data_IF_106867201660
#
_entry.id   IF_106867201660
#
_cell.length_a   1.000
_cell.length_b   1.000
_cell.length_c   1.000
_cell.angle_alpha   90.00
_cell.angle_beta   90.00
_cell.angle_gamma   90.00
#
_symmetry.space_group_name_H-M   'P 1'
#
loop_
_entity.id
_entity.type
_entity.pdbx_description
1 polymer ?
#
# COMPACT_ATOMS: atom_id res chain seq x y z
N UNK A 1 -2.19 8.89 35.94
CA UNK A 1 -2.57 7.23 35.32
C UNK A 1 -2.33 7.74 34.15
N UNK A 2 -1.47 6.57 33.13
CA UNK A 2 -1.44 6.90 31.94
C UNK A 2 -2.97 6.07 31.63
N UNK A 3 -3.61 6.64 31.04
CA UNK A 3 -5.10 5.90 30.42
C UNK A 3 -4.56 4.34 29.70
N UNK A 4 -5.11 3.34 30.12
CA UNK A 4 -4.12 2.28 29.18
C UNK A 4 -5.17 2.36 28.09
N UNK A 5 -4.27 2.54 26.78
CA UNK A 5 -4.77 2.07 25.77
C UNK A 5 -5.46 1.53 25.32
N UNK A 6 -6.65 1.04 25.30
CA UNK A 6 -7.60 -0.13 24.71
C UNK A 6 -8.05 -0.05 23.84
N UNK A 7 -7.23 -1.62 22.73
CA UNK A 7 -6.98 -1.82 21.90
C UNK A 7 -8.74 -2.95 21.23
N UNK A 8 -9.09 -2.37 19.96
CA UNK A 8 -10.37 -2.98 19.39
C UNK A 8 -10.64 -4.61 20.03
N UNK A 9 -9.07 -5.43 19.89
CA UNK A 9 -9.34 -6.52 20.17
C UNK A 9 -8.67 -7.15 21.10
N UNK A 10 -8.63 -6.17 22.43
CA UNK A 10 -8.39 -7.03 23.98
C UNK A 10 -7.07 -8.05 24.00
N UNK A 11 -6.28 -7.49 23.34
CA UNK A 11 -5.13 -8.67 23.21
C UNK A 11 -3.84 -7.38 23.73
N UNK A 12 -2.92 -8.10 24.33
CA UNK A 12 -1.45 -7.84 25.00
C UNK A 12 -0.97 -7.79 23.69
N UNK A 13 0.04 -7.00 23.75
CA UNK A 13 1.45 -6.70 22.47
C UNK A 13 2.09 -8.34 22.48
N UNK A 14 2.18 -8.78 23.43
CA UNK A 14 2.86 -10.26 22.91
C UNK A 14 1.29 -11.10 22.00
N UNK A 15 0.35 -11.04 22.80
CA UNK A 15 -0.64 -11.64 21.92
C UNK A 15 -0.82 -11.46 20.25
N UNK A 16 -0.58 -10.17 20.43
CA UNK A 16 -0.44 -9.67 18.99
C UNK A 16 0.64 -10.46 17.70
N UNK A 17 2.01 -10.10 18.69
CA UNK A 17 3.36 -11.29 18.29
C UNK A 17 3.47 -12.37 17.73
N UNK A 18 2.50 -13.27 18.30
CA UNK A 18 1.58 -14.15 18.01
C UNK A 18 0.66 -14.77 17.24
N UNK A 19 0.11 -13.85 16.59
CA UNK A 19 -0.86 -13.34 15.12
C UNK A 19 -0.03 -14.21 13.89
N UNK A 20 -0.73 -15.16 13.88
CA UNK A 20 -0.35 -16.07 12.33
C UNK A 20 -1.09 -15.22 11.20
N UNK A 21 -0.76 -14.93 9.98
CA UNK A 21 -2.01 -15.11 8.95
C UNK A 21 -2.35 -16.09 8.50
N UNK A 22 -3.24 -16.49 7.51
CA UNK A 22 -3.79 -17.54 7.20
C UNK A 22 -2.78 -18.01 6.05
N UNK A 23 -2.51 -19.11 5.95
CA UNK A 23 -1.73 -19.88 4.61
C UNK A 23 -2.68 -19.28 3.41
N UNK A 24 -1.97 -19.12 2.34
CA UNK A 24 -2.37 -18.48 1.12
C UNK A 24 -3.24 -19.56 0.29
N UNK A 25 -3.71 -19.60 -0.50
CA UNK A 25 -4.40 -20.16 -1.40
C UNK A 25 -3.41 -20.55 -2.06
N UNK A 26 -3.92 -22.54 -2.68
CA UNK A 26 -2.86 -22.82 -3.31
C UNK A 26 -2.14 -22.53 -4.66
N UNK A 27 -2.96 -21.40 -5.45
CA UNK A 27 -2.96 -21.16 -6.72
C UNK A 27 -3.01 -19.35 -6.55
N UNK A 28 -2.21 -18.73 -5.02
CA UNK A 28 -2.24 -17.12 -4.79
C UNK A 28 -0.66 -16.68 -5.71
N UNK A 29 0.11 -17.70 -5.65
CA UNK A 29 1.15 -17.73 -5.97
C UNK A 29 1.59 -17.00 -7.94
N UNK A 30 0.81 -17.97 -8.03
CA UNK A 30 0.13 -18.12 -9.58
C UNK A 30 -1.02 -16.61 -10.20
N UNK A 31 -1.79 -16.49 -9.41
CA UNK A 31 -2.60 -15.65 -8.98
C UNK A 31 -1.82 -14.20 -9.57
N UNK A 32 -0.72 -14.19 -8.45
CA UNK A 32 -0.40 -12.62 -8.30
C UNK A 32 0.58 -12.57 -9.49
N UNK A 33 1.60 -13.99 -9.81
CA UNK A 33 2.56 -13.71 -11.12
C UNK A 33 2.04 -13.27 -12.43
N UNK A 34 0.45 -13.71 -12.45
CA UNK A 34 0.07 -13.61 -13.89
C UNK A 34 -0.73 -11.77 -13.99
N UNK A 35 -0.51 -11.19 -12.90
CA UNK A 35 -0.98 -10.01 -12.57
C UNK A 35 0.08 -9.00 -12.65
N UNK A 36 1.17 -9.71 -12.33
CA UNK A 36 2.38 -8.74 -12.68
C UNK A 36 2.69 -9.07 -13.91
N UNK A 37 2.35 -10.07 -14.55
CA UNK A 37 3.09 -10.52 -15.84
C UNK A 37 2.23 -9.53 -16.68
N UNK A 38 0.88 -9.51 -16.37
CA UNK A 38 0.11 -8.66 -17.64
C UNK A 38 -0.01 -7.00 -17.29
N UNK A 39 0.68 -6.61 -16.09
CA UNK A 39 0.79 -5.47 -15.87
C UNK A 39 1.76 -4.89 -16.62
N UNK A 40 3.34 -5.57 -16.57
CA UNK A 40 4.34 -5.34 -16.73
C UNK A 40 4.79 -5.41 -18.52
N UNK A 41 3.61 -6.50 -18.90
CA UNK A 41 4.26 -6.48 -20.34
C UNK A 41 2.70 -5.72 -21.27
N UNK A 42 2.06 -5.07 -20.87
CA UNK A 42 1.07 -3.88 -21.32
C UNK A 42 1.72 -3.03 -22.00
N UNK A 43 1.20 -2.50 -22.87
CA UNK A 43 2.04 -1.15 -23.86
C UNK A 43 1.83 -0.03 -22.35
N UNK A 44 2.97 0.68 -22.56
CA UNK A 44 3.14 2.26 -21.63
C UNK A 44 2.07 2.91 -22.54
N UNK A 45 1.40 3.78 -22.02
CA UNK A 45 0.41 4.42 -22.50
C UNK A 45 -0.03 5.55 -21.44
N UNK A 46 1.14 6.47 -21.31
CA UNK A 46 0.74 7.59 -20.87
C UNK A 46 1.12 8.94 -21.40
N UNK A 47 0.98 9.69 -20.86
CA UNK A 47 1.43 11.18 -20.91
C UNK A 47 1.62 12.26 -20.15
N UNK A 48 2.92 12.68 -20.23
CA UNK A 48 2.78 14.00 -18.88
C UNK A 48 2.04 14.92 -19.30
N UNK A 49 1.33 15.36 -18.50
CA UNK A 49 0.08 16.29 -18.79
C UNK A 49 0.29 18.18 -18.63
N UNK A 50 1.03 17.98 -17.62
CA UNK A 50 2.02 19.26 -17.20
C UNK A 50 2.44 19.70 -16.14
N UNK A 51 3.48 20.50 -16.18
CA UNK A 51 4.08 20.54 -14.86
C UNK A 51 3.61 21.43 -13.55
N UNK A 52 3.44 21.32 -12.46
CA UNK A 52 2.58 22.13 -11.81
C UNK A 52 3.96 22.32 -10.75
N UNK A 53 3.46 23.67 -9.80
CA UNK A 53 4.19 24.45 -9.17
C UNK A 53 4.71 23.51 -7.93
N UNK A 54 5.89 23.77 -7.46
CA UNK A 54 6.13 23.34 -6.22
C UNK A 54 6.85 23.96 -5.18
N UNK A 55 6.33 23.65 -3.76
CA UNK A 55 6.54 24.32 -2.60
C UNK A 55 7.82 24.21 -2.21
N UNK A 56 8.75 23.07 -2.82
CA UNK A 56 10.09 22.63 -2.24
C UNK A 56 10.55 22.92 -3.42
N UNK A 57 11.56 24.14 -3.25
CA UNK A 57 12.73 24.01 -4.24
C UNK A 57 13.49 23.29 -5.04
N UNK A 58 14.41 23.03 -6.10
CA UNK A 58 14.84 22.16 -6.90
C UNK A 58 13.98 20.61 -6.83
N UNK A 59 12.64 20.99 -7.04
CA UNK A 59 11.66 19.50 -7.17
C UNK A 59 11.07 19.83 -8.24
N UNK A 60 10.82 19.59 -9.33
CA UNK A 60 9.64 19.24 -10.01
C UNK A 60 8.48 18.38 -9.89
N UNK A 61 7.31 19.03 -10.16
CA UNK A 61 6.02 17.88 -10.10
C UNK A 61 5.49 18.02 -11.32
N UNK A 62 5.29 16.75 -11.83
CA UNK A 62 4.64 16.64 -13.04
C UNK A 62 2.96 15.95 -13.14
N UNK A 63 1.77 15.89 -13.10
CA UNK A 63 0.92 15.37 -13.30
C UNK A 63 0.79 14.58 -14.37
N UNK A 64 0.48 13.37 -14.40
CA UNK A 64 0.35 12.67 -15.53
C UNK A 64 -0.41 11.62 -15.19
N UNK A 65 -0.82 11.01 -16.56
CA UNK A 65 -2.01 9.96 -16.77
C UNK A 65 -1.11 8.91 -17.61
N UNK A 66 -1.83 7.86 -16.74
CA UNK A 66 -1.69 6.84 -18.17
C UNK A 66 -3.07 5.72 -18.22
N UNK A 67 -3.35 5.32 -19.28
CA UNK A 67 -4.14 3.74 -19.67
C UNK A 67 -3.41 2.75 -18.94
N UNK A 68 -4.14 2.47 -17.53
CA UNK A 68 -4.08 1.22 -17.16
C UNK A 68 -4.27 -0.23 -17.99
N UNK A 69 -3.77 -1.60 -17.82
CA UNK A 69 -3.77 -3.22 -18.27
C UNK A 69 -5.62 -3.34 -18.29
N UNK A 70 -6.23 -2.67 -17.40
CA UNK A 70 -7.71 -2.98 -17.30
C UNK A 70 -8.60 -1.87 -18.27
N UNK A 71 -7.81 -0.98 -18.83
CA UNK A 71 -8.54 -0.07 -19.45
C UNK A 71 -8.88 1.34 -19.07
N UNK A 72 -8.61 1.38 -17.34
CA UNK A 72 -8.78 2.68 -16.76
C UNK A 72 -7.59 3.74 -17.34
N UNK A 73 -8.34 4.75 -17.49
CA UNK A 73 -7.48 6.16 -17.45
C UNK A 73 -6.96 6.80 -15.66
N UNK A 74 -5.65 6.31 -15.45
CA UNK A 74 -5.22 6.79 -14.17
C UNK A 74 -4.71 7.72 -14.39
N UNK A 75 -4.59 8.70 -13.35
CA UNK A 75 -3.82 9.62 -12.67
C UNK A 75 -2.67 9.83 -12.16
N UNK A 76 -1.38 10.16 -11.97
CA UNK A 76 -0.19 9.70 -11.02
C UNK A 76 0.70 11.25 -11.02
N UNK A 77 0.86 11.41 -9.67
CA UNK A 77 1.52 12.57 -9.41
C UNK A 77 2.97 11.99 -9.56
N UNK A 78 4.15 12.75 -10.24
CA UNK A 78 5.43 12.97 -9.97
C UNK A 78 6.06 13.59 -10.36
N UNK A 79 6.84 13.87 -8.16
CA UNK A 79 7.99 14.83 -8.03
C UNK A 79 9.13 14.55 -8.12
N UNK A 80 10.29 15.14 -8.85
CA UNK A 80 11.24 15.01 -9.51
C UNK A 80 12.23 15.90 -8.99
N UNK A 81 13.42 15.73 -8.09
CA UNK A 81 14.50 16.58 -6.91
C UNK A 81 15.28 16.32 -8.30
N UNK A 82 15.97 17.97 -8.31
CA UNK A 82 17.31 17.97 -9.29
C UNK A 82 18.02 16.91 -9.19
N UNK A 83 18.73 16.66 -7.88
CA UNK A 83 19.32 15.18 -7.81
C UNK A 83 18.47 14.21 -6.91
N UNK A 84 18.58 13.36 -7.95
CA UNK A 84 17.90 12.01 -7.41
C UNK A 84 18.65 10.75 -6.94
N UNK A 85 18.48 10.34 -5.94
CA UNK A 85 19.50 9.16 -5.76
C UNK A 85 18.32 7.87 -5.85
N UNK A 86 17.22 7.35 -6.31
CA UNK A 86 16.87 6.58 -7.04
C UNK A 86 14.97 6.72 -7.12
N UNK A 87 13.66 5.73 -7.26
CA UNK A 87 12.93 6.14 -7.25
C UNK A 87 12.36 5.43 -6.04
N UNK A 88 10.99 6.01 -6.16
CA UNK A 88 9.75 6.07 -5.09
C UNK A 88 8.48 5.91 -5.19
N UNK A 89 7.77 4.38 -4.63
CA UNK A 89 6.38 4.54 -4.87
C UNK A 89 5.90 4.66 -3.79
N UNK A 90 4.86 5.75 -3.94
CA UNK A 90 4.10 6.29 -2.66
C UNK A 90 2.34 5.27 -2.78
N UNK A 91 2.13 4.47 -2.28
CA UNK A 91 0.41 4.00 -2.26
C UNK A 91 -0.06 4.65 -1.29
N UNK A 92 -1.03 5.62 -2.13
CA UNK A 92 -1.62 6.43 -0.58
C UNK A 92 -3.01 5.59 -0.07
N UNK A 93 -3.27 5.56 1.40
CA UNK A 93 -4.43 5.46 1.84
C UNK A 93 -5.76 5.70 1.09
N UNK A 94 -6.53 4.82 1.91
CA UNK A 94 -8.10 5.02 1.16
C UNK A 94 -8.55 6.30 1.50
N UNK A 95 -8.64 6.91 0.23
CA UNK A 95 -9.75 8.53 0.07
C UNK A 95 -9.33 9.00 -1.02
N UNK A 96 -10.20 10.58 -1.69
CA UNK A 96 -9.45 11.33 -2.56
C UNK A 96 -8.95 12.19 -2.49
N UNK A 97 -7.79 12.58 -1.36
CA UNK A 97 -6.83 13.37 -1.04
C UNK A 97 -5.70 13.05 -1.57
N UNK A 98 -5.35 12.68 -2.71
CA UNK A 98 -4.03 11.97 -3.43
C UNK A 98 -3.47 13.56 -3.72
N UNK A 99 -1.83 13.23 -3.17
CA UNK A 99 -1.36 14.95 -3.21
C UNK A 99 0.41 14.11 -3.91
N UNK A 100 0.79 14.96 -4.88
CA UNK A 100 2.47 14.80 -4.94
C UNK A 100 3.15 15.01 -3.73
N UNK A 101 4.16 13.81 -3.55
CA UNK A 101 5.02 13.49 -2.37
C UNK A 101 6.16 14.19 -2.24
N UNK A 102 6.19 15.29 -1.72
CA UNK A 102 7.22 16.15 -1.89
C UNK A 102 7.83 16.32 -0.41
N UNK A 103 9.07 15.72 -0.42
CA UNK A 103 9.75 16.15 0.85
C UNK A 103 11.63 16.67 0.75
N UNK A 104 11.60 17.75 1.38
CA UNK A 104 13.14 18.26 0.82
C UNK A 104 14.37 17.28 1.72
N UNK A 105 14.06 16.37 2.21
CA UNK A 105 15.60 15.20 3.37
C UNK A 105 15.05 13.75 2.38
N UNK A 106 14.23 14.06 1.61
CA UNK A 106 13.85 12.32 0.56
C UNK A 106 14.16 12.81 -1.01
N UNK A 107 15.65 12.88 -0.94
CA UNK A 107 16.19 12.91 -2.20
C UNK A 107 15.66 12.12 -3.53
N UNK A 108 14.28 11.42 -3.39
CA UNK A 108 13.81 9.92 -4.79
C UNK A 108 12.92 10.55 -5.62
N UNK A 109 12.89 10.28 -6.76
CA UNK A 109 12.19 10.55 -7.59
C UNK A 109 10.73 9.72 -7.39
N UNK A 110 9.54 10.55 -6.61
CA UNK A 110 8.65 10.04 -6.58
C UNK A 110 7.64 9.58 -7.31
N UNK A 111 6.51 8.69 -7.55
CA UNK A 111 5.18 8.92 -7.94
C UNK A 111 4.20 7.86 -6.71
N UNK A 112 3.07 8.66 -7.39
CA UNK A 112 1.71 8.42 -6.49
C UNK A 112 0.65 8.23 -7.46
N UNK A 113 0.33 6.75 -8.08
CA UNK A 113 -0.48 6.39 -8.65
C UNK A 113 -1.53 6.74 -7.85
N UNK A 114 -2.54 7.23 -8.25
CA UNK A 114 -4.55 6.64 -7.74
C UNK A 114 -4.99 5.65 -7.99
N UNK A 115 -5.57 4.89 -7.22
CA UNK A 115 -6.21 3.69 -6.96
C UNK A 115 -7.15 3.98 -8.21
N UNK A 116 -7.94 3.38 -9.14
CA UNK A 116 -8.81 3.60 -9.56
C UNK A 116 -9.91 3.71 -9.55
N UNK A 117 -10.35 4.90 -9.44
CA UNK A 117 -11.88 5.59 -9.16
C UNK A 117 -11.87 6.23 -7.91
N UNK A 118 -10.56 6.80 -7.61
CA UNK A 118 -10.19 7.42 -6.10
C UNK A 118 -9.51 8.70 -6.94
N UNK A 119 -9.16 9.84 -5.97
CA UNK A 119 -8.28 11.07 -6.44
C UNK A 119 -8.64 11.64 -7.72
N UNK A 120 -7.35 11.80 -8.38
CA UNK A 120 -7.35 11.96 -9.46
C UNK A 120 -7.37 11.00 -10.95
N UNK A 121 -7.49 9.76 -10.22
CA UNK A 121 -8.50 8.53 -10.92
C UNK A 121 -9.96 8.16 -11.08
N UNK A 122 -10.51 9.34 -10.53
CA UNK A 122 -12.18 9.50 -10.38
C UNK A 122 -12.61 9.22 -11.72
N UNK A 123 -13.54 8.55 -12.31
CA UNK A 123 -14.25 8.16 -13.32
C UNK A 123 -16.16 7.95 -12.90
N UNK A 124 -16.65 7.70 -14.16
CA UNK A 124 -18.16 7.41 -13.97
C UNK A 124 -18.14 5.94 -13.64
N UNK A 125 -17.54 5.11 -13.66
CA UNK A 125 -17.59 3.63 -13.96
C UNK A 125 -17.91 3.27 -12.44
N UNK A 126 -16.52 3.65 -11.73
CA UNK A 126 -16.39 3.19 -10.27
C UNK A 126 -16.77 3.96 -9.61
N UNK A 127 -17.87 3.81 -8.32
CA UNK A 127 -18.03 4.59 -7.55
C UNK A 127 -16.84 5.60 -6.52
N UNK A 128 -16.91 6.94 -6.44
CA UNK A 128 -15.92 6.97 -5.57
C UNK A 128 -15.62 6.74 -3.78
N UNK A 129 -17.07 6.99 -3.64
CA UNK A 129 -17.88 6.60 -2.10
C UNK A 129 -16.87 5.50 -1.65
N UNK A 130 -16.51 5.61 -0.08
CA UNK A 130 -15.16 4.83 -0.16
C UNK A 130 -15.91 2.67 0.16
N UNK A 131 -17.27 3.13 0.54
CA UNK A 131 -18.00 1.58 1.24
C UNK A 131 -18.36 0.95 -0.55
N UNK A 132 -18.81 2.09 -1.70
CA UNK A 132 -19.21 1.21 -2.89
C UNK A 132 -17.75 1.09 -3.61
N UNK A 133 -17.57 1.96 -3.37
CA UNK A 133 -15.16 1.55 -4.12
C UNK A 133 -14.75 0.37 -3.88
N UNK A 134 -14.82 0.33 -2.58
CA UNK A 134 -14.37 -1.13 -1.77
C UNK A 134 -14.89 -2.84 -2.37
N UNK A 135 -16.30 -2.49 -2.99
CA UNK A 135 -17.13 -3.65 -3.40
C UNK A 135 -17.02 -3.59 -4.89
N UNK A 136 -16.78 -2.69 -5.86
CA UNK A 136 -16.50 -2.28 -7.21
C UNK A 136 -15.68 -3.88 -7.82
N UNK A 137 -15.88 -4.57 -8.74
CA UNK A 137 -15.59 -5.56 -9.22
C UNK A 137 -15.29 -6.69 -8.11
N UNK A 138 -16.17 -7.03 -6.82
CA UNK A 138 -15.26 -8.00 -5.99
C UNK A 138 -16.04 -9.86 -6.21
N UNK A 139 -16.88 -9.72 -7.19
CA UNK A 139 -17.29 -10.82 -7.70
C UNK A 139 -16.49 -11.62 -8.86
N UNK A 140 -15.37 -10.96 -9.03
CA UNK A 140 -14.17 -11.27 -9.89
C UNK A 140 -13.23 -10.88 -9.36
N UNK A 141 -12.28 -11.57 -9.35
CA UNK A 141 -10.73 -11.45 -8.55
C UNK A 141 -9.86 -10.38 -9.64
N UNK A 142 -9.99 -10.81 -11.23
CA UNK A 142 -9.08 -9.91 -11.81
C UNK A 142 -10.24 -8.13 -12.24
N UNK A 143 -11.07 -8.29 -12.09
CA UNK A 143 -11.78 -6.93 -11.73
C UNK A 143 -11.71 -6.60 -11.20
N UNK A 144 -11.26 -6.85 -9.49
CA UNK A 144 -11.79 -6.26 -8.62
C UNK A 144 -10.78 -4.81 -8.44
N UNK A 145 -11.59 -3.90 -7.79
CA UNK A 145 -10.60 -2.79 -8.17
C UNK A 145 -9.26 -1.86 -7.16
N UNK A 146 -9.05 -3.21 -6.11
CA UNK A 146 -7.83 -3.47 -5.33
C UNK A 146 -6.77 -3.98 -6.07
N UNK A 147 -7.05 -4.92 -6.79
CA UNK A 147 -6.14 -5.77 -7.85
C UNK A 147 -5.75 -5.02 -8.86
N UNK A 148 -6.48 -4.23 -9.35
CA UNK A 148 -6.06 -3.23 -10.62
C UNK A 148 -5.73 -1.96 -10.04
N UNK A 149 -5.44 -1.38 -8.41
CA UNK A 149 -4.58 -0.67 -7.93
C UNK A 149 -2.97 -1.72 -7.82
N UNK A 150 -3.40 -2.64 -7.29
CA UNK A 150 -1.69 -2.65 -7.09
C UNK A 150 -1.68 -3.68 -8.68
N UNK A 151 -1.78 -3.63 -10.03
CA UNK A 151 -1.13 -3.59 -11.23
C UNK A 151 -0.84 -2.34 -11.13
N UNK A 152 -1.57 -1.35 -10.82
CA UNK A 152 -0.78 0.22 -11.51
C UNK A 152 0.42 0.35 -10.75
N UNK A 153 0.57 0.08 -10.09
CA UNK A 153 1.59 0.28 -9.21
C UNK A 153 3.01 -0.58 -9.58
N UNK A 154 2.88 -1.37 -10.40
CA UNK A 154 3.83 -1.79 -11.40
C UNK A 154 3.84 -1.42 -12.79
N UNK A 155 2.80 -0.88 -12.89
CA UNK A 155 2.98 -0.27 -14.09
C UNK A 155 3.69 0.89 -13.95
N UNK A 156 3.22 2.08 -12.67
CA UNK A 156 3.61 2.93 -12.38
C UNK A 156 5.31 3.42 -12.01
N UNK A 157 5.81 1.85 -11.29
CA UNK A 157 7.49 1.47 -11.48
C UNK A 157 7.70 1.64 -13.44
N UNK A 158 7.38 1.03 -13.97
CA UNK A 158 7.51 1.05 -15.35
C UNK A 158 7.57 2.20 -16.09
N UNK A 159 6.74 3.28 -16.04
CA UNK A 159 6.66 4.93 -16.33
C UNK A 159 7.67 5.89 -15.97
N UNK A 160 7.95 5.27 -14.81
CA UNK A 160 8.79 5.91 -13.84
C UNK A 160 10.21 5.82 -14.12
N UNK A 161 10.91 4.59 -14.64
CA UNK A 161 12.14 4.28 -15.08
C UNK A 161 12.14 5.16 -16.42
N UNK A 162 10.98 4.70 -17.51
CA UNK A 162 11.34 5.17 -18.98
C UNK A 162 11.14 6.46 -18.73
N UNK A 163 10.62 7.08 -17.92
CA UNK A 163 10.12 8.85 -17.57
C UNK A 163 12.00 9.31 -16.94
N UNK A 164 12.24 8.71 -16.38
CA UNK A 164 13.62 8.67 -15.79
C UNK A 164 14.31 7.39 -15.37
N UNK A 165 15.58 6.97 -16.45
CA UNK A 165 16.07 5.62 -16.48
C UNK A 165 17.01 5.38 -15.40
N UNK A 166 17.72 6.72 -14.70
CA UNK A 166 18.72 6.70 -13.69
C UNK A 166 18.08 6.46 -12.33
N UNK A 167 16.85 6.49 -12.20
CA UNK A 167 16.33 6.06 -10.62
C UNK A 167 16.35 4.06 -11.04
N UNK A 168 16.53 3.60 -12.01
CA UNK A 168 16.25 2.02 -12.33
C UNK A 168 16.88 0.99 -11.41
N UNK A 169 18.12 1.40 -11.06
CA UNK A 169 19.01 0.38 -9.83
C UNK A 169 18.61 0.72 -8.50
N UNK A 170 17.57 1.85 -7.79
CA UNK A 170 16.94 1.83 -6.80
C UNK A 170 15.59 2.11 -6.26
N UNK A 171 15.33 1.24 -6.78
CA UNK A 171 13.49 1.19 -6.39
C UNK A 171 13.11 0.77 -5.01
N UNK A 172 12.11 2.10 -4.42
CA UNK A 172 11.82 1.29 -3.09
C UNK A 172 10.20 1.67 -2.96
N UNK A 173 9.56 1.55 -1.93
CA UNK A 173 7.74 1.64 -1.82
C UNK A 173 7.32 1.81 -0.61
N UNK A 174 6.66 2.84 -0.28
CA UNK A 174 5.71 3.16 0.68
C UNK A 174 4.24 3.20 0.64
N UNK A 175 3.92 2.89 1.94
CA UNK A 175 2.12 2.70 1.61
C UNK A 175 1.65 2.76 3.58
N UNK A 176 0.86 3.21 3.48
CA UNK A 176 0.05 3.12 4.75
C UNK A 176 -1.40 2.92 4.47
N UNK A 177 -1.83 1.99 5.78
CA UNK A 177 -3.49 1.71 5.72
C UNK A 177 -4.02 0.96 4.11
N UNK A 178 -4.44 1.74 3.43
CA UNK A 178 -4.67 0.77 1.91
C UNK A 178 -3.45 0.50 1.42
N UNK A 179 -2.67 1.73 1.26
CA UNK A 179 -0.97 1.81 0.60
C UNK A 179 -0.37 0.86 1.34
N UNK A 180 -0.46 0.89 2.62
CA UNK A 180 0.41 -0.64 3.34
C UNK A 180 0.21 -2.18 3.09
N UNK A 181 -1.40 -2.50 3.29
CA UNK A 181 -2.26 -3.72 2.53
C UNK A 181 -1.55 -3.33 0.86
N UNK A 182 -1.76 -2.91 0.19
CA UNK A 182 -1.59 -2.67 -1.20
C UNK A 182 0.24 -3.22 -1.53
N UNK A 183 0.93 -2.57 -0.90
CA UNK A 183 2.34 -2.36 -0.86
C UNK A 183 2.72 -3.96 -0.60
N UNK A 184 2.12 -4.41 1.06
CA UNK A 184 2.27 -5.82 0.96
C UNK A 184 2.09 -7.12 -0.36
N UNK A 185 1.48 -7.05 -0.87
CA UNK A 185 0.70 -7.63 -1.96
C UNK A 185 1.85 -7.31 -2.90
N UNK A 186 1.82 -5.84 -3.82
CA UNK A 186 2.61 -5.38 -4.56
C UNK A 186 4.15 -5.87 -4.80
N UNK A 187 4.72 -5.82 -3.44
CA UNK A 187 6.41 -5.51 -3.55
C UNK A 187 6.95 -6.89 -4.16
N UNK A 188 6.33 -8.27 -3.51
CA UNK A 188 6.77 -9.82 -3.56
C UNK A 188 7.00 -10.29 -5.33
N UNK A 189 6.00 -9.62 -6.04
CA UNK A 189 6.65 -10.16 -6.98
C UNK A 189 7.61 -9.88 -8.39
N UNK A 190 7.55 -7.58 -7.85
CA UNK A 190 8.44 -7.20 -8.83
C UNK A 190 10.11 -7.06 -7.83
N UNK A 191 11.15 -7.60 -8.64
CA UNK A 191 12.51 -8.20 -8.71
C UNK A 191 12.93 -6.41 -8.75
N UNK A 192 12.27 -5.01 -9.19
CA UNK A 192 12.83 -4.31 -9.62
C UNK A 192 12.94 -3.32 -8.16
N UNK A 193 11.81 -3.09 -7.51
CA UNK A 193 11.55 -3.11 -5.44
C UNK A 193 12.76 -3.62 -4.64
N UNK A 194 13.98 -2.57 -4.26
CA UNK A 194 14.44 -2.73 -3.19
C UNK A 194 14.44 -2.69 -2.17
N UNK A 195 13.84 -2.44 -1.69
CA UNK A 195 13.09 -2.15 -0.12
C UNK A 195 11.42 -1.07 -0.25
N UNK A 196 10.86 -1.99 1.56
CA UNK A 196 9.46 -1.10 1.47
C UNK A 196 9.06 -1.23 2.67
N UNK A 197 8.57 0.23 3.12
CA UNK A 197 7.55 0.86 4.54
C UNK A 197 5.86 0.51 4.03
N UNK A 198 5.71 -0.03 5.20
CA UNK A 198 4.47 -0.52 5.07
C UNK A 198 3.51 -0.54 6.36
N UNK A 199 2.76 1.11 6.56
CA UNK A 199 2.44 1.34 7.96
C UNK A 199 1.11 1.45 8.22
N UNK A 200 0.69 0.83 9.45
CA UNK A 200 -0.47 0.39 9.69
C UNK A 200 -1.58 -0.56 8.59
N UNK A 201 -0.88 -1.44 7.60
CA UNK A 201 -1.37 -2.33 7.04
C UNK A 201 -2.91 -2.73 6.89
N UNK A 202 -3.30 -2.77 6.16
CA UNK A 202 -5.02 -3.21 5.68
C UNK A 202 -4.26 -4.52 5.01
N UNK A 203 -6.01 -5.08 4.86
CA UNK A 203 -5.93 -6.25 3.93
C UNK A 203 -5.41 -7.74 4.84
N UNK A 204 -4.89 -7.33 6.26
CA UNK A 204 -4.87 -8.56 6.80
C UNK A 204 -5.49 -9.66 7.05
N UNK A 205 -6.22 -10.12 5.83
CA UNK A 205 -7.34 -11.75 6.47
C UNK A 205 -8.07 -11.49 6.82
N UNK A 206 -8.66 -12.88 7.49
CA UNK A 206 -9.79 -12.94 8.07
C UNK A 206 -9.74 -12.46 9.43
N UNK A 207 -8.68 -12.72 10.37
CA UNK A 207 -8.92 -12.10 11.41
C UNK A 207 -8.91 -10.76 10.92
N UNK A 208 -8.41 -9.80 9.93
CA UNK A 208 -9.11 -8.27 10.24
C UNK A 208 -10.83 -8.33 10.74
N UNK A 209 -11.73 -9.36 9.87
CA UNK A 209 -13.12 -9.29 10.02
C UNK A 209 -13.36 -9.50 11.14
N UNK A 210 -13.05 -10.23 11.80
CA UNK A 210 -13.27 -10.47 13.43
C UNK A 210 -13.62 -9.09 14.16
N UNK A 211 -12.63 -8.39 14.16
CA UNK A 211 -12.60 -6.70 14.59
C UNK A 211 -13.38 -5.75 13.87
N UNK A 212 -13.70 -6.20 13.22
CA UNK A 212 -14.85 -4.67 12.42
C UNK A 212 -15.95 -4.36 12.54
N UNK A 213 -15.19 -2.83 13.59
CA UNK A 213 -16.73 -2.92 14.35
C UNK A 213 -17.37 -1.63 13.54
N UNK A 214 -17.61 -0.77 12.33
CA UNK A 214 -17.67 0.28 11.66
C UNK A 214 -18.29 -0.30 10.45
N UNK A 215 -19.58 -0.24 10.42
CA UNK A 215 -20.21 -0.36 9.68
C UNK A 215 -20.32 0.55 8.12
N UNK A 216 -19.61 1.48 8.49
CA UNK A 216 -19.54 2.62 7.15
C UNK A 216 -18.01 2.37 6.57
N UNK A 217 -17.28 1.49 7.27
CA UNK A 217 -15.58 1.76 6.28
C UNK A 217 -15.78 0.59 5.25
N UNK A 218 -14.81 1.08 4.64
CA UNK A 218 -14.78 0.30 3.16
C UNK A 218 -14.15 -1.26 3.60
N UNK A 219 -13.23 -1.41 4.95
CA UNK A 219 -13.34 -3.22 4.93
C UNK A 219 -14.72 -3.84 5.76
N UNK A 220 -15.39 -3.71 6.31
CA UNK A 220 -16.65 -3.85 6.50
C UNK A 220 -17.59 -4.04 5.38
N UNK A 221 -17.50 -3.36 4.54
CA UNK A 221 -18.57 -3.64 3.13
C UNK A 221 -17.59 -4.91 2.55
N UNK A 222 -16.47 -4.79 2.51
CA UNK A 222 -15.62 -5.90 1.86
C UNK A 222 -15.85 -7.04 2.65
N UNK A 223 -15.73 -7.01 3.91
CA UNK A 223 -16.50 -8.48 5.07
C UNK A 223 -17.80 -9.02 4.06
N UNK A 224 -18.57 -8.24 4.74
CA UNK A 224 -19.90 -8.27 3.52
C UNK A 224 -20.02 -9.00 2.62
N UNK A 225 -19.56 -8.66 1.31
CA UNK A 225 -19.63 -8.96 0.39
C UNK A 225 -18.52 -10.50 0.32
N UNK A 226 -18.04 -10.74 1.12
CA UNK A 226 -16.94 -11.80 0.97
C UNK A 226 -18.09 -12.92 1.74
N UNK A 227 -18.58 -12.47 2.40
CA UNK A 227 -19.84 -13.99 2.88
C UNK A 227 -21.21 -14.24 2.14
N UNK A 228 -21.54 -13.47 0.64
CA UNK A 228 -21.73 -13.78 -0.43
C UNK A 228 -22.39 -14.65 -0.74
N UNK A 229 -21.06 -15.50 -1.30
CA UNK A 229 -20.90 -16.37 -2.19
C UNK A 229 -18.88 -16.65 -1.80
N UNK A 230 -18.73 -18.22 -2.19
CA UNK A 230 -17.56 -18.60 -2.63
C UNK A 230 -16.65 -17.98 -3.31
N UNK A 231 -16.69 -17.61 -4.51
CA UNK A 231 -16.46 -16.44 -5.18
C UNK A 231 -15.71 -15.50 -4.53
N UNK A 232 -16.31 -15.00 -3.71
CA UNK A 232 -16.80 -13.29 -3.42
C UNK A 232 -15.17 -13.65 -1.86
N UNK A 233 -15.74 -14.91 -1.59
CA UNK A 233 -14.60 -14.82 0.08
C UNK A 233 -13.07 -15.74 -1.05
N UNK A 234 -13.32 -16.23 -2.39
CA UNK A 234 -12.12 -16.64 -2.70
C UNK A 234 -11.44 -14.69 -3.28
N UNK A 235 -12.03 -14.28 -3.85
CA UNK A 235 -11.00 -12.85 -3.70
C UNK A 235 -11.08 -11.90 -2.78
N UNK A 236 -11.26 -12.35 -1.47
CA UNK A 236 -11.09 -11.93 -0.28
C UNK A 236 -9.55 -12.54 0.04
N UNK A 237 -9.42 -13.70 0.10
CA UNK A 237 -8.33 -14.48 0.40
C UNK A 237 -7.37 -13.85 -0.36
N UNK A 238 -7.71 -13.73 -1.78
CA UNK A 238 -6.54 -13.57 -3.02
C UNK A 238 -6.10 -11.69 -2.57
N UNK A 239 -6.89 -11.13 -2.16
CA UNK A 239 -6.12 -9.72 -1.70
C UNK A 239 -6.19 -9.82 -0.27
N UNK A 240 -5.35 -10.66 0.35
CA UNK A 240 -5.25 -10.91 1.27
C UNK A 240 -3.36 -10.68 1.49
N UNK A 241 -3.54 -9.37 2.36
CA UNK A 241 -1.67 -8.70 2.56
C UNK A 241 -1.24 -9.94 3.23
N UNK A 242 -1.25 -10.51 4.31
CA UNK A 242 -0.87 -11.52 5.02
C UNK A 242 0.14 -12.47 4.28
N UNK A 243 -1.13 -13.35 3.41
CA UNK A 243 -0.75 -14.11 2.35
C UNK A 243 0.52 -13.63 1.41
N UNK A 244 0.36 -12.76 1.20
CA UNK A 244 1.45 -11.97 0.02
C UNK A 244 2.71 -11.81 0.93
N UNK A 245 2.75 -11.15 1.90
CA UNK A 245 3.45 -10.82 3.09
C UNK A 245 4.73 -11.99 3.41
N UNK A 246 4.17 -13.28 2.89
CA UNK A 246 5.18 -14.56 3.06
C UNK A 246 6.36 -14.39 1.80
N UNK A 247 5.99 -13.76 0.83
CA UNK A 247 7.05 -13.78 -0.53
C UNK A 247 7.81 -12.77 -0.48
N UNK A 248 7.52 -11.63 0.22
CA UNK A 248 8.62 -10.57 0.51
C UNK A 248 9.58 -11.36 0.79
N UNK A 249 10.97 -10.68 -0.25
CA UNK A 249 12.86 -11.08 0.02
C UNK A 249 13.09 -9.85 -0.13
N UNK A 250 12.59 -8.95 0.18
CA UNK A 250 13.29 -7.08 0.11
C UNK A 250 13.23 -6.59 1.72
N UNK A 251 14.27 -5.93 2.22
CA UNK A 251 14.33 -5.68 3.28
C UNK A 251 12.65 -4.49 3.55
N UNK A 252 11.99 -4.56 4.51
CA UNK A 252 10.53 -3.68 5.02
C UNK A 252 10.84 -3.91 6.26
N UNK A 253 10.70 -2.12 6.29
CA UNK A 253 10.10 -1.72 7.58
C UNK A 253 8.48 -1.50 7.47
N UNK A 254 7.93 -2.37 8.95
CA UNK A 254 6.56 -2.89 9.08
C UNK A 254 6.37 -2.01 10.57
N UNK A 255 4.93 -1.26 10.40
CA UNK A 255 4.95 -0.22 11.85
C UNK A 255 3.37 -0.41 11.75
N UNK A 256 2.72 -1.77 12.45
CA UNK A 256 1.98 -1.84 12.97
C UNK A 256 1.51 -1.10 14.26
N UNK A 257 -0.03 -0.80 14.73
CA UNK A 257 0.05 -0.25 15.93
C UNK A 257 -1.06 -1.16 16.71
N UNK A 258 -0.46 -0.83 18.00
CA UNK A 258 -0.97 -1.73 19.05
C UNK A 258 -2.98 -1.19 19.38
N UNK A 259 -3.10 0.06 18.71
CA UNK A 259 -4.46 0.74 19.28
C UNK A 259 -5.00 1.31 17.52
N UNK A 260 -6.00 1.32 17.04
CA UNK A 260 -6.32 1.35 15.78
C UNK A 260 -8.05 1.07 15.92
N UNK A 261 -8.61 1.91 15.45
CA UNK A 261 -10.12 2.35 15.00
C UNK A 261 -10.83 2.15 13.94
N UNK A 262 -9.82 2.32 12.59
CA UNK A 262 -9.40 1.94 11.19
C UNK A 262 -9.42 0.88 11.05
N UNK A 263 -8.30 0.61 11.01
CA UNK A 263 -7.70 -0.82 10.57
C UNK A 263 -7.32 -1.89 11.93
N UNK A 264 -8.46 -2.44 12.10
CA UNK A 264 -8.06 -3.52 13.54
C UNK A 264 -6.50 -3.64 13.67
N UNK A 265 -6.25 -3.68 14.86
CA UNK A 265 -4.64 -4.04 15.05
C UNK A 265 -4.05 -5.96 14.47
N UNK A 266 -5.22 -6.74 14.39
CA UNK A 266 -5.20 -7.84 14.44
C UNK A 266 -4.35 -8.32 12.85
N UNK A 267 -5.10 -7.57 11.98
CA UNK A 267 -5.19 -7.92 11.10
C UNK A 267 -4.01 -6.70 10.27
N UNK A 268 -3.28 -6.08 10.72
CA UNK A 268 -1.94 -5.34 10.71
C UNK A 268 -0.43 -6.13 11.13
N UNK A 269 -1.20 -6.58 12.36
CA UNK A 269 -0.09 -7.87 12.47
C UNK A 269 -0.04 -8.96 12.25
N UNK A 270 -1.19 -9.06 11.51
CA UNK A 270 -0.96 -10.70 10.80
C UNK A 270 0.07 -10.28 9.14
N UNK A 271 -0.21 -9.16 8.88
CA UNK A 271 0.52 -8.86 7.81
C UNK A 271 1.96 -8.72 8.08
N UNK A 272 2.42 -8.05 9.49
CA UNK A 272 3.81 -7.94 10.38
C UNK A 272 4.54 -9.59 10.21
N UNK A 273 3.73 -10.06 10.99
CA UNK A 273 4.17 -11.58 11.25
C UNK A 273 4.72 -12.06 10.20
N UNK A 274 4.02 -12.55 9.30
CA UNK A 274 3.79 -12.62 7.79
C UNK A 274 5.41 -12.59 7.01
N UNK A 275 5.48 -11.06 7.47
CA UNK A 275 7.36 -10.92 6.83
C UNK A 275 8.14 -11.96 7.08
N UNK A 276 8.55 -12.59 6.38
CA UNK A 276 10.16 -13.45 7.00
C UNK A 276 11.25 -13.39 7.49
N UNK A 277 11.36 -12.77 8.77
CA UNK A 277 12.05 -12.48 9.74
C UNK A 277 13.58 -11.71 9.29
N UNK A 278 13.95 -12.46 8.20
CA UNK A 278 15.78 -12.07 7.59
C UNK A 278 15.26 -10.52 7.02
N UNK A 279 13.88 -10.66 6.20
CA UNK A 279 13.86 -9.06 5.88
C UNK A 279 12.68 -8.15 6.62
N UNK A 280 12.28 -8.91 7.49
CA UNK A 280 11.49 -7.86 8.86
C UNK A 280 12.29 -6.98 9.83
N UNK A 281 11.81 -5.49 9.03
CA UNK A 281 12.37 -4.54 10.52
C UNK A 281 11.04 -4.33 11.15
N UNK A 282 10.43 -4.74 12.36
CA UNK A 282 9.31 -4.10 13.00
C UNK A 282 9.64 -3.37 13.93
N UNK A 283 9.12 -2.37 13.84
CA UNK A 283 8.63 -1.38 14.98
C UNK A 283 7.10 -1.09 15.06
N UNK A 284 6.39 -1.03 16.50
CA UNK A 284 5.30 -0.83 17.14
C UNK A 284 5.03 0.31 17.28
N UNK A 285 3.46 0.78 16.89
CA UNK A 285 3.41 2.66 16.89
C UNK A 285 2.39 2.19 18.04
N UNK A 286 1.89 2.82 19.36
CA UNK A 286 1.20 3.18 20.34
C UNK A 286 -0.71 3.16 19.30
N UNK A 287 -0.16 4.06 18.50
CA UNK A 287 -2.03 4.28 17.72
C UNK A 287 -1.33 4.27 16.06
N UNK A 288 -2.84 3.77 15.21
CA UNK A 288 -2.62 3.72 14.21
C UNK A 288 -3.29 5.22 13.40
N UNK A 289 -4.63 4.99 13.15
CA UNK A 289 -5.05 6.29 12.67
C UNK A 289 -5.75 7.04 13.32
N UNK A 290 -4.88 7.61 14.76
CA UNK A 290 -5.19 8.68 15.12
C UNK A 290 -3.96 9.98 15.69
N UNK A 291 -4.44 10.91 16.67
CA UNK A 291 -2.95 11.57 16.71
C UNK A 291 -1.81 10.66 17.67
N UNK A 292 -0.84 11.10 17.31
CA UNK A 292 0.30 10.53 17.99
C UNK A 292 0.29 10.26 19.30
N UNK A 293 1.15 9.27 19.76
CA UNK A 293 1.08 9.58 21.32
C UNK A 293 2.75 10.43 21.55
N UNK A 294 3.01 10.59 22.48
CA UNK A 294 4.39 11.28 22.74
C UNK A 294 5.84 9.71 22.17
N UNK A 295 5.45 8.34 22.35
CA UNK A 295 6.15 7.49 22.23
C UNK A 295 6.29 7.43 20.89
N UNK A 296 5.22 7.46 19.48
CA UNK A 296 4.93 7.18 18.44
C UNK A 296 5.66 8.67 17.76
N UNK A 297 5.94 9.58 18.68
CA UNK A 297 6.65 10.94 18.27
C UNK A 297 8.16 10.49 18.17
N UNK A 298 8.67 10.09 19.35
CA UNK A 298 10.01 9.80 19.54
C UNK A 298 10.24 8.43 18.29
N UNK A 299 9.36 7.64 18.00
CA UNK A 299 9.45 6.71 17.21
C UNK A 299 10.34 7.30 15.68
N UNK A 300 9.67 8.36 15.42
CA UNK A 300 9.51 8.88 14.18
C UNK A 300 10.67 8.93 13.82
N UNK A 301 12.03 10.08 14.62
CA UNK A 301 13.20 9.60 14.63
C UNK A 301 14.01 8.74 14.36
N UNK A 302 13.63 7.54 14.88
CA UNK A 302 14.03 5.83 15.08
C UNK A 302 13.90 5.35 12.97
N UNK A 303 12.41 5.46 12.70
CA UNK A 303 12.35 5.29 11.82
C UNK A 303 12.45 6.53 10.78
N UNK A 304 13.23 7.22 10.92
CA UNK A 304 13.26 8.06 10.19
C UNK A 304 15.21 7.36 9.36
N UNK A 305 16.26 7.44 10.54
CA UNK A 305 17.26 6.48 10.20
C UNK A 305 17.23 5.10 9.49
N UNK A 306 16.12 4.41 9.74
CA UNK A 306 15.84 3.12 9.38
C UNK A 306 15.83 3.62 7.38
N UNK A 307 14.55 4.20 7.19
CA UNK A 307 13.98 4.60 5.96
C UNK A 307 15.81 5.26 5.40
N UNK A 308 16.45 6.06 5.95
CA UNK A 308 17.69 6.66 5.30
C UNK A 308 18.64 5.48 4.86
N UNK A 309 18.62 4.38 5.49
CA UNK A 309 19.69 3.04 5.48
C UNK A 309 19.34 2.16 4.18
N UNK A 310 17.61 1.57 4.48
CA UNK A 310 16.69 0.69 3.19
C UNK A 310 16.72 1.37 2.19
N UNK A 311 16.45 2.96 2.08
CA UNK A 311 16.18 3.30 0.95
C UNK A 311 17.61 3.83 0.09
N UNK A 312 18.52 3.74 0.69
CA UNK A 312 19.60 4.10 0.26
C UNK A 312 20.14 5.67 0.42
N UNK A 313 19.54 6.46 0.65
CA UNK A 313 19.58 8.00 1.12
C UNK A 313 20.59 8.33 2.00
N UNK A 314 21.37 9.91 1.42
CA UNK A 314 22.24 10.29 1.33
C UNK A 314 22.32 10.39 3.74
#
# INVERSE_FOLDING_TARGET
MADELKNSCNFTKEQFLEIKGEEPLQDFETFWRAQYERAVNSKLDYKVEHEVWSPVPDVKIYKVSFVSCDGFKIGMWVSRPEKSCGGHIVMHGYGNDVRPCVKQDFPLTTAVPSVPGLGISMCREIPWQPQHHAAYGFEDPEKYVLVSGVRNVWTSISILIDMFPDVKENISCSGSSLGGGMGAIAVPWDSRIKAAELSVPTLGGRIMLEYLNNPTSPAYTRAMKAKESENNMRTLDLCNAASAARYIRVPVLVTPALCDNVVPPAGQFAVANSIPEEFKILRIRDVGHAAPTQKDIELENELRQIRKKIFRLP
#
